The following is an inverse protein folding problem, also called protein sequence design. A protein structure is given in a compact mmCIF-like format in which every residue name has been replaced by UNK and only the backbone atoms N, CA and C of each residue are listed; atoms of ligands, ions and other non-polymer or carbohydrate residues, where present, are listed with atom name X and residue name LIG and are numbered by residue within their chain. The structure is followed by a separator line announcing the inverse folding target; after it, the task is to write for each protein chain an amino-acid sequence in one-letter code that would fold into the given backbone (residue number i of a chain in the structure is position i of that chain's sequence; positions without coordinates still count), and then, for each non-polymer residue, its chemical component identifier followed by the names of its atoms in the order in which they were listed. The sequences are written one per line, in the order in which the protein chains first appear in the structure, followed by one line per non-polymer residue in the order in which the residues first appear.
data_IF_464675977238
#
_entry.id   IF_464675977238
#
_cell.length_a   1.000
_cell.length_b   1.000
_cell.length_c   1.000
_cell.angle_alpha   90.00
_cell.angle_beta   90.00
_cell.angle_gamma   90.00
#
_symmetry.space_group_name_H-M   'P 1'
#
loop_
_entity.id
_entity.type
_entity.pdbx_description
1 polymer ?
#
# COMPACT_ATOMS: atom_id res chain seq x y z
N UNK A 1 -23.19 -18.51 5.53
CA UNK A 1 -22.10 -17.95 5.90
C UNK A 1 -22.10 -16.76 5.36
N UNK A 2 -22.31 -15.48 6.55
CA UNK A 2 -22.56 -14.08 6.50
C UNK A 2 -21.39 -13.81 5.73
N UNK A 3 -21.00 -13.29 4.41
CA UNK A 3 -19.90 -12.70 3.63
C UNK A 3 -19.52 -11.36 4.46
N UNK A 4 -18.34 -11.14 5.62
CA UNK A 4 -18.14 -9.92 6.15
C UNK A 4 -17.31 -8.84 4.55
N UNK A 5 -17.82 -8.27 4.03
CA UNK A 5 -17.08 -7.22 3.31
C UNK A 5 -16.34 -6.16 4.17
N UNK A 6 -14.88 -6.24 4.22
CA UNK A 6 -14.13 -5.44 4.53
C UNK A 6 -13.85 -4.14 3.45
N UNK A 7 -13.72 -3.01 3.96
CA UNK A 7 -13.07 -1.74 3.53
C UNK A 7 -11.21 -2.43 3.45
N UNK A 8 -10.10 -2.06 2.02
CA UNK A 8 -9.15 -2.27 2.20
C UNK A 8 -8.22 -1.85 3.79
N UNK A 9 -8.63 -0.91 4.21
CA UNK A 9 -8.19 0.29 5.09
C UNK A 9 -8.70 -0.83 6.30
N UNK A 10 -10.10 -1.45 6.31
CA UNK A 10 -10.48 -2.18 7.97
C UNK A 10 -10.46 -3.58 7.84
N UNK A 11 -9.47 -4.21 6.84
CA UNK A 11 -8.99 -5.29 6.63
C UNK A 11 -7.59 -5.17 7.38
N UNK A 12 -6.81 -3.77 6.58
CA UNK A 12 -4.92 -3.81 7.16
C UNK A 12 -5.43 -3.49 8.66
N UNK A 13 -6.42 -2.87 9.41
CA UNK A 13 -5.83 -2.78 10.68
C UNK A 13 -6.69 -3.85 11.38
N UNK A 14 -7.28 -4.79 10.96
CA UNK A 14 -8.09 -5.82 12.01
C UNK A 14 -6.94 -6.63 11.54
N UNK A 15 -6.49 -6.99 10.53
CA UNK A 15 -5.21 -8.29 10.67
C UNK A 15 -3.86 -7.83 10.89
N UNK A 16 -3.56 -6.63 10.70
CA UNK A 16 -2.44 -5.97 11.97
C UNK A 16 -2.60 -6.16 13.15
N UNK A 17 -3.63 -5.72 13.73
CA UNK A 17 -4.34 -6.05 15.57
C UNK A 17 -4.46 -7.18 15.39
N UNK A 18 -4.86 -8.26 14.67
CA UNK A 18 -5.08 -9.55 15.20
C UNK A 18 -3.46 -10.09 15.12
N UNK A 19 -2.37 -9.94 14.15
CA UNK A 19 -1.53 -10.87 14.14
C UNK A 19 -0.29 -10.18 14.84
N UNK A 20 -0.64 -9.08 15.53
CA UNK A 20 0.41 -8.19 16.05
C UNK A 20 1.69 -7.93 15.16
N UNK A 21 1.43 -7.25 14.01
CA UNK A 21 2.29 -7.13 12.97
C UNK A 21 1.42 -5.70 12.52
N UNK A 22 2.77 -5.20 11.87
CA UNK A 22 2.58 -4.03 10.80
C UNK A 22 2.24 -4.81 9.24
N UNK A 23 1.13 -3.72 8.60
CA UNK A 23 1.08 -4.62 7.56
C UNK A 23 0.63 -3.50 6.31
N UNK A 24 1.48 -3.56 5.15
CA UNK A 24 1.09 -2.52 4.14
C UNK A 24 0.67 -3.54 3.06
N UNK A 25 -0.66 -2.55 2.50
CA UNK A 25 -1.24 -3.65 1.59
C UNK A 25 -0.91 -2.46 0.77
N UNK A 26 -0.64 -2.87 -0.41
CA UNK A 26 -0.37 -2.24 -1.66
C UNK A 26 -1.50 -2.77 -2.87
N UNK A 27 -2.20 -1.82 -3.47
CA UNK A 27 -2.79 -2.05 -4.90
C UNK A 27 -3.00 -1.05 -5.87
N UNK A 28 -3.23 -1.69 -7.21
CA UNK A 28 -3.51 -0.72 -8.37
C UNK A 28 -4.41 -0.87 -8.88
N UNK A 29 -5.06 0.10 -9.84
CA UNK A 29 -6.48 -0.53 -10.84
C UNK A 29 -6.19 -1.28 -11.91
N UNK A 30 -5.04 -1.79 -11.64
CA UNK A 30 -4.64 -3.22 -12.99
C UNK A 30 -4.42 -2.67 -14.08
N UNK A 31 -5.25 -1.36 -14.85
CA UNK A 31 -4.99 -0.66 -16.22
C UNK A 31 -3.61 -0.65 -16.99
N UNK A 32 -2.61 -0.42 -15.71
CA UNK A 32 -0.93 -0.33 -16.02
C UNK A 32 0.04 -1.13 -15.83
N UNK A 33 -0.53 -2.17 -15.32
CA UNK A 33 0.59 -3.28 -14.74
C UNK A 33 1.70 -3.22 -15.59
N UNK A 34 1.36 -3.35 -17.44
CA UNK A 34 2.12 -3.53 -18.22
C UNK A 34 3.69 -2.50 -18.37
N UNK A 35 3.83 -1.98 -16.93
CA UNK A 35 4.65 -0.75 -17.57
C UNK A 35 5.77 -1.07 -16.41
N UNK A 36 6.92 -1.36 -17.09
CA UNK A 36 8.62 -1.02 -16.37
C UNK A 36 8.72 -0.06 -15.82
N UNK A 37 7.64 1.12 -14.92
CA UNK A 37 7.73 1.85 -14.48
C UNK A 37 7.25 2.07 -13.08
N UNK A 38 7.03 0.52 -12.85
CA UNK A 38 6.92 0.44 -11.17
C UNK A 38 8.20 -0.23 -10.81
N UNK A 39 9.39 -0.46 -12.02
CA UNK A 39 10.89 -1.05 -10.98
C UNK A 39 11.36 0.57 -11.02
N UNK A 40 11.12 1.22 -11.34
CA UNK A 40 11.40 3.16 -10.92
C UNK A 40 11.13 3.52 -9.60
N UNK A 41 10.17 3.02 -8.97
CA UNK A 41 9.85 2.78 -7.19
C UNK A 41 10.65 2.44 -6.65
N UNK A 42 11.57 2.87 -5.79
CA UNK A 42 12.46 3.19 -4.46
C UNK A 42 11.69 2.50 -3.45
N UNK A 43 12.53 1.73 -2.88
CA UNK A 43 11.58 1.36 -1.34
C UNK A 43 10.21 -0.17 -1.89
N UNK A 44 10.53 -0.16 -2.78
CA UNK A 44 9.50 -1.67 -2.83
C UNK A 44 10.25 -2.66 -3.89
N UNK A 45 10.07 -3.85 -2.98
CA UNK A 45 11.01 -4.64 -3.10
C UNK A 45 10.84 -5.71 -4.31
N UNK A 46 11.78 -6.46 -4.84
CA UNK A 46 11.53 -6.78 -6.69
C UNK A 46 10.18 -7.94 -6.55
N UNK A 47 9.87 -8.69 -5.19
CA UNK A 47 9.15 -9.74 -4.88
C UNK A 47 7.60 -8.94 -4.96
N UNK A 48 7.44 -7.83 -4.04
CA UNK A 48 6.21 -7.12 -4.12
C UNK A 48 6.15 -6.61 -5.39
N UNK A 49 6.44 -6.35 -6.08
CA UNK A 49 6.63 -5.52 -7.51
C UNK A 49 6.37 -6.05 -8.56
N UNK A 50 6.72 -7.90 -8.37
CA UNK A 50 6.52 -9.04 -9.32
C UNK A 50 4.35 -9.21 -8.69
N UNK A 51 4.45 -9.06 -7.59
CA UNK A 51 2.83 -9.69 -6.91
C UNK A 51 1.87 -8.55 -7.38
N UNK A 52 2.52 -7.55 -7.57
CA UNK A 52 1.20 -6.12 -8.10
C UNK A 52 1.63 -6.23 -9.47
N UNK A 53 2.36 -6.65 -10.16
CA UNK A 53 2.10 -7.15 -11.69
C UNK A 53 0.91 -7.92 -12.08
N UNK A 54 1.13 -9.03 -10.93
CA UNK A 54 0.29 -10.44 -11.38
C UNK A 54 -1.02 -10.29 -10.76
N UNK A 55 -1.26 -10.16 -9.81
CA UNK A 55 -2.38 -9.77 -9.19
C UNK A 55 -3.01 -8.31 -8.61
N UNK A 56 -2.25 -7.23 -9.28
CA UNK A 56 -2.70 -6.12 -9.00
C UNK A 56 -3.27 -5.50 -7.29
N UNK A 57 -2.34 -6.48 -6.89
CA UNK A 57 -2.61 -6.66 -4.86
C UNK A 57 -1.14 -7.06 -4.28
N UNK A 58 -0.65 -6.18 -3.51
CA UNK A 58 0.25 -7.31 -2.74
C UNK A 58 0.55 -6.78 -1.02
N UNK A 59 1.27 -7.78 -0.21
CA UNK A 59 1.46 -7.70 1.22
C UNK A 59 2.30 -7.60 1.61
N UNK A 60 2.98 -6.64 2.89
CA UNK A 60 4.31 -6.15 3.45
C UNK A 60 3.95 -6.22 4.70
N UNK A 61 4.63 -7.12 5.52
CA UNK A 61 4.56 -7.58 6.72
C UNK A 61 6.05 -6.77 7.20
N UNK A 62 6.03 -6.12 8.10
CA UNK A 62 7.65 -5.54 8.95
C UNK A 62 7.47 -5.98 9.99
N UNK A 63 8.41 -6.11 10.79
CA UNK A 63 8.98 -6.22 12.39
C UNK A 63 8.65 -5.33 13.34
N UNK A 64 8.82 -4.41 12.83
CA UNK A 64 8.15 -2.86 13.71
C UNK A 64 7.69 -1.64 12.85
N UNK A 65 6.82 -0.55 14.00
CA UNK A 65 5.87 0.34 13.41
C UNK A 65 6.72 1.40 12.57
N UNK A 66 8.13 1.08 13.31
CA UNK A 66 8.79 2.25 12.51
C UNK A 66 9.40 1.89 11.70
N UNK A 67 9.53 0.73 11.37
CA UNK A 67 10.40 0.34 9.44
C UNK A 67 9.32 0.19 8.60
N UNK A 68 7.86 -0.20 9.22
CA UNK A 68 6.69 0.31 8.46
C UNK A 68 6.36 1.16 8.00
N UNK A 69 6.41 2.83 9.39
CA UNK A 69 6.19 3.94 8.44
C UNK A 69 7.43 4.86 7.61
N UNK A 70 8.41 4.12 8.23
CA UNK A 70 9.97 4.49 7.15
C UNK A 70 9.52 3.65 5.99
N UNK A 71 9.32 2.60 5.55
CA UNK A 71 9.04 2.34 4.30
C UNK A 71 8.36 2.73 3.38
N UNK A 72 6.98 2.90 4.24
CA UNK A 72 5.64 3.58 3.44
C UNK A 72 6.20 5.17 3.03
N UNK A 73 6.64 6.51 4.11
CA UNK A 73 7.77 7.47 3.96
C UNK A 73 8.48 7.88 2.77
N UNK A 74 9.12 6.21 2.34
CA UNK A 74 10.17 6.17 1.30
C UNK A 74 9.10 6.04 -0.50
N UNK A 75 8.17 5.24 0.15
CA UNK A 75 7.66 5.08 -1.25
C UNK A 75 6.89 6.19 -1.33
N UNK A 76 6.47 6.95 -0.36
CA UNK A 76 5.75 8.43 -1.03
C UNK A 76 6.41 9.58 -1.60
N UNK A 77 7.70 9.65 -1.07
CA UNK A 77 8.65 10.65 -1.44
C UNK A 77 9.42 10.02 -2.70
N UNK A 78 9.56 8.62 -3.10
CA UNK A 78 9.92 7.87 -4.39
C UNK A 78 8.85 8.37 -5.61
N UNK A 79 7.41 8.45 -5.12
CA UNK A 79 6.20 8.57 -5.40
C UNK A 79 6.50 9.23 -7.00
N UNK A 80 6.32 9.40 -8.41
CA UNK A 80 6.54 10.21 -9.42
C UNK A 80 5.15 11.25 -9.22
N UNK A 81 5.61 12.54 -9.00
CA UNK A 81 4.70 13.58 -8.47
C UNK A 81 3.39 13.59 -10.10
N UNK A 82 3.82 13.84 -11.12
CA UNK A 82 3.18 13.44 -12.37
C UNK A 82 3.41 11.57 -13.29
N UNK A 83 2.37 10.92 -12.22
CA UNK A 83 2.40 9.56 -12.66
C UNK A 83 0.98 9.34 -13.49
N UNK A 84 0.87 8.64 -14.68
CA UNK A 84 -0.27 7.66 -15.04
C UNK A 84 -0.43 6.84 -14.20
N UNK A 85 0.37 6.38 -13.36
CA UNK A 85 -0.01 5.21 -12.45
C UNK A 85 -0.90 5.19 -11.44
N UNK A 86 -1.64 4.23 -10.69
CA UNK A 86 -2.54 4.16 -9.71
C UNK A 86 -1.59 3.36 -8.95
N UNK A 87 -1.61 4.06 -7.91
CA UNK A 87 -1.37 3.23 -6.62
C UNK A 87 -1.98 3.81 -5.23
N UNK A 88 -2.93 2.39 -4.29
CA UNK A 88 -3.40 2.82 -3.11
C UNK A 88 -2.87 1.76 -2.11
N UNK A 89 -2.14 2.52 -1.37
CA UNK A 89 -1.03 1.69 0.24
C UNK A 89 -2.10 2.14 1.42
N UNK A 90 -2.37 1.10 2.04
CA UNK A 90 -2.74 1.11 3.43
C UNK A 90 -1.96 -0.02 4.13
N UNK A 91 -1.30 1.60 5.20
CA UNK A 91 -0.76 0.85 6.41
C UNK A 91 -1.49 0.63 7.65
N UNK A 92 -1.57 -0.57 8.07
CA UNK A 92 -1.96 -0.77 9.37
C UNK A 92 -1.10 -1.29 10.22
N UNK A 93 -0.83 -0.29 10.93
CA UNK A 93 -0.09 -0.70 12.27
C UNK A 93 -1.19 -0.90 13.94
N UNK A 94 -0.32 -2.41 14.30
CA UNK A 94 -1.48 -2.27 15.39
C UNK A 94 -1.36 -1.22 16.67
N UNK A 95 -3.00 -1.08 17.21
CA UNK A 95 -2.89 0.20 18.30
C UNK A 95 -2.87 1.51 17.02
N UNK A 96 -2.71 1.77 16.13
CA UNK A 96 -2.28 3.04 15.34
C UNK A 96 -3.66 3.09 14.66
N UNK A 97 -3.89 4.45 13.86
CA UNK A 97 -4.74 5.28 13.00
C UNK A 97 -4.02 4.49 11.63
N UNK A 98 -5.02 3.83 10.54
CA UNK A 98 -4.27 3.30 9.07
C UNK A 98 -3.69 4.49 8.50
N UNK A 99 -2.68 4.77 8.04
CA UNK A 99 -2.46 5.67 6.88
C UNK A 99 -2.60 4.83 5.71
N UNK A 100 -2.79 6.11 4.60
CA UNK A 100 -3.68 5.65 3.27
C UNK A 100 -2.73 6.98 2.68
N UNK A 101 -1.84 6.07 1.87
CA UNK A 101 -1.63 6.77 0.34
C UNK A 101 -2.27 6.68 -1.03
N UNK A 102 -3.03 7.72 -1.16
CA UNK A 102 -3.43 7.37 -2.45
C UNK A 102 -3.22 8.56 -3.99
N UNK A 103 -2.18 7.71 -4.83
CA UNK A 103 -1.88 8.45 -6.15
C UNK A 103 -2.58 7.72 -7.29
N UNK A 104 -3.77 8.34 -7.54
CA UNK A 104 -4.63 8.33 -8.86
C UNK A 104 -4.30 8.91 -10.09
N UNK A 105 -4.24 8.22 -11.55
CA UNK A 105 -3.54 8.49 -12.83
C UNK A 105 -4.42 9.94 -13.14
N UNK A 106 -3.55 10.94 -12.99
CA UNK A 106 -4.19 12.18 -13.40
C UNK A 106 -4.97 13.12 -11.54
N UNK A 107 -4.60 12.79 -11.40
CA UNK A 107 -4.64 13.28 -9.46
C UNK A 107 -3.49 13.77 -8.62
N UNK A 108 -3.77 14.58 -7.58
CA UNK A 108 -2.89 14.50 -6.80
C UNK A 108 -2.67 13.84 -6.30
N UNK A 109 -1.19 12.96 -5.74
CA UNK A 109 -1.04 11.60 -4.80
C UNK A 109 -1.33 12.87 -3.16
N UNK A 110 -1.82 11.92 -2.40
CA UNK A 110 -2.95 11.97 -1.11
C UNK A 110 -2.80 11.53 0.17
N UNK A 111 -2.22 11.99 1.07
CA UNK A 111 -1.71 10.75 2.26
C UNK A 111 -2.80 11.95 2.96
N UNK A 112 -3.55 10.20 3.91
CA UNK A 112 -3.92 10.60 5.05
C UNK A 112 -4.37 9.63 5.71
N UNK A 113 -4.41 10.31 7.42
CA UNK A 113 -5.03 8.99 8.49
C UNK A 113 -6.70 8.56 7.84
N UNK A 114 -6.71 7.25 8.38
CA UNK A 114 -8.00 6.92 8.32
C UNK A 114 -8.70 6.63 9.82
N UNK A 115 -9.65 7.07 10.22
CA UNK A 115 -10.06 7.71 11.34
C UNK A 115 -10.94 6.09 11.74
#
# INVERSE_FOLDING_TARGET
MSHRNYSATAFAAALAAKTSTPILVLSTDGSNANSMRYDAIEGIDLEVKNELHQNDIAFVTYDSADEANAALDTLIAAWPESTTLSLIAHLGVPGQPTRVFDAIAGYEAEEKLAA
#
